data_IF_011790496088
#
_entry.id   IF_011790496088
#
_cell.length_a   1.000
_cell.length_b   1.000
_cell.length_c   1.000
_cell.angle_alpha   90.00
_cell.angle_beta   90.00
_cell.angle_gamma   90.00
#
_symmetry.space_group_name_H-M   'P 1'
#
loop_
_entity.id
_entity.type
_entity.pdbx_description
1 polymer ?
#
# COMPACT_ATOMS: atom_id res chain seq x y z
N UNK A 1 10.49 -16.95 10.86
CA UNK A 1 11.13 -16.18 10.25
C UNK A 1 10.05 -14.40 10.25
N UNK A 2 8.81 -14.49 9.97
CA UNK A 2 8.04 -13.56 10.07
C UNK A 2 7.57 -13.25 11.72
N UNK A 3 7.31 -14.53 12.20
CA UNK A 3 6.80 -14.51 14.02
C UNK A 3 7.94 -13.43 13.99
N UNK A 4 8.75 -14.17 14.45
CA UNK A 4 10.70 -13.42 15.01
C UNK A 4 10.72 -11.83 14.76
N UNK A 5 10.23 -11.37 13.35
CA UNK A 5 10.33 -10.27 12.85
C UNK A 5 8.93 -9.63 13.88
N UNK A 6 7.72 -9.89 13.33
CA UNK A 6 6.43 -9.32 14.19
C UNK A 6 6.92 -9.29 15.92
N UNK A 7 7.08 -9.91 16.07
CA UNK A 7 8.10 -10.18 17.97
C UNK A 7 8.97 -8.84 18.05
N UNK A 8 10.20 -9.17 17.27
CA UNK A 8 11.08 -7.73 17.01
C UNK A 8 10.35 -6.48 17.03
N UNK A 9 9.74 -5.78 16.00
CA UNK A 9 8.89 -4.66 15.63
C UNK A 9 8.21 -4.37 16.78
N UNK A 10 7.57 -5.47 17.93
CA UNK A 10 7.04 -5.20 18.64
C UNK A 10 7.49 -5.29 20.21
N UNK A 11 8.49 -5.60 20.33
CA UNK A 11 9.18 -5.70 21.31
C UNK A 11 10.07 -4.17 21.78
N UNK A 12 9.92 -3.17 23.44
CA UNK A 12 10.87 -2.04 23.02
C UNK A 12 12.11 -2.87 22.93
N UNK A 13 12.64 -1.81 22.93
CA UNK A 13 14.37 -1.98 22.69
C UNK A 13 15.06 -2.52 23.98
N UNK A 14 15.74 -3.24 24.03
CA UNK A 14 16.44 -4.07 25.14
C UNK A 14 17.49 -2.80 25.64
N UNK A 15 17.48 -2.27 26.44
CA UNK A 15 17.83 -1.20 27.08
C UNK A 15 19.35 -2.12 27.29
N UNK A 16 20.19 -1.19 26.13
CA UNK A 16 21.80 -1.60 26.77
C UNK A 16 22.00 0.05 27.23
N UNK A 17 21.73 0.44 28.58
CA UNK A 17 22.33 1.65 28.47
C UNK A 17 22.27 3.39 27.90
N UNK A 18 21.80 4.38 28.72
CA UNK A 18 21.74 5.60 28.26
C UNK A 18 20.56 6.26 27.32
N UNK A 19 19.99 7.58 27.10
CA UNK A 19 19.91 8.31 28.16
C UNK A 19 18.70 9.02 28.10
N UNK A 20 17.62 9.85 28.54
CA UNK A 20 16.19 10.22 28.82
C UNK A 20 15.94 10.74 27.16
N UNK A 21 14.91 9.96 26.54
CA UNK A 21 14.34 10.30 25.39
C UNK A 21 12.83 10.81 26.16
N UNK A 22 12.46 12.12 25.93
CA UNK A 22 11.18 12.56 25.79
C UNK A 22 10.42 11.99 24.80
N UNK A 23 8.86 11.62 25.14
CA UNK A 23 8.41 10.96 24.29
C UNK A 23 7.27 12.44 22.93
N UNK A 24 8.80 12.42 22.41
CA UNK A 24 7.92 13.82 21.13
C UNK A 24 7.26 12.90 20.17
N UNK A 25 6.24 13.36 20.12
CA UNK A 25 5.11 12.93 19.29
C UNK A 25 5.86 13.44 17.88
N UNK A 26 6.01 12.48 16.73
CA UNK A 26 6.66 12.54 15.32
C UNK A 26 5.25 13.08 14.43
N UNK A 27 5.66 14.58 14.68
CA UNK A 27 4.99 15.57 13.72
C UNK A 27 5.25 14.90 12.22
N UNK A 28 4.61 14.59 11.59
CA UNK A 28 5.09 14.16 10.09
C UNK A 28 5.08 15.62 9.61
N UNK A 29 6.14 16.39 8.79
CA UNK A 29 6.20 17.75 7.97
C UNK A 29 4.94 17.91 7.19
N UNK A 30 4.15 18.65 7.10
CA UNK A 30 3.87 18.75 5.73
C UNK A 30 3.78 19.08 4.77
N UNK A 31 3.53 18.21 3.17
CA UNK A 31 3.91 17.75 2.03
C UNK A 31 3.92 19.94 1.38
N UNK A 32 4.52 20.46 1.07
CA UNK A 32 4.37 21.26 0.02
C UNK A 32 4.31 20.80 -0.65
N UNK A 33 3.27 20.42 -2.09
CA UNK A 33 2.53 20.19 -2.92
C UNK A 33 3.41 21.20 -3.68
N UNK A 34 4.68 21.50 -4.43
CA UNK A 34 5.04 22.28 -5.64
C UNK A 34 4.02 21.47 -7.13
N UNK A 35 3.60 22.39 -7.26
CA UNK A 35 2.39 22.11 -8.52
C UNK A 35 3.73 21.36 -9.96
N UNK A 36 4.07 20.18 -10.04
CA UNK A 36 4.42 19.91 -10.71
C UNK A 36 3.45 19.37 -11.93
N UNK A 37 3.69 20.37 -13.14
CA UNK A 37 2.77 20.18 -14.34
C UNK A 37 3.16 18.98 -14.67
N UNK A 38 2.47 18.12 -14.50
CA UNK A 38 2.40 16.35 -14.90
C UNK A 38 2.57 16.55 -16.44
N UNK A 39 3.40 16.60 -16.71
CA UNK A 39 3.30 16.04 -18.33
C UNK A 39 2.51 14.21 -18.14
N UNK A 40 1.87 14.08 -19.26
CA UNK A 40 1.32 12.81 -19.02
C UNK A 40 1.88 12.24 -18.92
N UNK A 41 2.73 10.79 -18.11
CA UNK A 41 3.10 10.04 -18.42
C UNK A 41 2.32 8.85 -19.44
N UNK A 42 2.84 8.44 -20.66
CA UNK A 42 2.58 7.51 -21.18
C UNK A 42 2.31 6.04 -20.07
N UNK A 43 1.20 5.43 -20.08
CA UNK A 43 0.96 4.17 -19.79
C UNK A 43 1.45 3.05 -20.30
N UNK A 44 2.34 2.26 -19.53
CA UNK A 44 2.78 0.91 -20.20
C UNK A 44 2.05 0.19 -20.37
N UNK A 45 2.34 -0.76 -21.47
CA UNK A 45 1.38 -1.81 -22.18
C UNK A 45 1.69 -2.85 -21.11
N UNK A 46 0.74 -3.58 -20.30
CA UNK A 46 0.89 -4.54 -19.31
C UNK A 46 -0.08 -5.53 -20.17
N UNK A 47 0.95 -6.65 -19.95
CA UNK A 47 0.52 -7.80 -21.24
C UNK A 47 0.06 -9.05 -20.51
N UNK A 48 -1.08 -8.80 -21.14
CA UNK A 48 -2.20 -10.30 -20.29
C UNK A 48 -2.16 -11.43 -21.57
N UNK A 49 -1.97 -12.43 -21.41
CA UNK A 49 -2.21 -13.95 -22.18
C UNK A 49 -3.26 -14.70 -21.67
N UNK A 50 -3.79 -15.51 -22.27
CA UNK A 50 -5.46 -15.57 -22.00
C UNK A 50 -5.16 -17.34 -21.59
N UNK A 51 -6.17 -17.97 -20.73
CA UNK A 51 -6.82 -18.66 -20.81
C UNK A 51 -6.18 -20.03 -21.08
N UNK A 52 -6.25 -20.94 -19.92
CA UNK A 52 -6.62 -22.02 -20.18
C UNK A 52 -7.98 -22.76 -19.24
N UNK A 53 -8.65 -23.61 -20.34
CA UNK A 53 -9.46 -24.30 -19.90
C UNK A 53 -9.98 -24.82 -17.87
N UNK A 54 -11.34 -24.98 -17.78
CA UNK A 54 -11.89 -25.63 -16.48
C UNK A 54 -11.24 -26.89 -16.59
N UNK A 55 -11.21 -27.73 -15.46
CA UNK A 55 -10.98 -29.08 -15.03
C UNK A 55 -12.25 -29.09 -14.13
N UNK A 56 -13.19 -30.01 -14.47
CA UNK A 56 -14.05 -30.34 -13.57
C UNK A 56 -14.28 -31.13 -12.37
N UNK A 57 -14.31 -30.00 -11.20
CA UNK A 57 -14.16 -30.77 -10.12
C UNK A 57 -15.58 -30.88 -9.15
N UNK A 58 -15.59 -32.37 -8.19
CA UNK A 58 -16.99 -32.40 -7.46
C UNK A 58 -16.98 -31.76 -6.67
N UNK A 59 -18.04 -31.74 -6.28
CA UNK A 59 -18.88 -31.36 -5.28
C UNK A 59 -18.92 -32.32 -4.15
N UNK A 60 -17.82 -32.41 -2.71
CA UNK A 60 -18.90 -32.39 -1.40
C UNK A 60 -18.87 -31.71 -0.63
N UNK A 61 -19.82 -31.95 0.25
CA UNK A 61 -20.35 -31.20 1.15
C UNK A 61 -19.76 -30.69 2.17
N UNK A 62 -20.56 -29.60 3.08
CA UNK A 62 -19.84 -29.33 4.39
C UNK A 62 -20.35 -29.62 5.78
N UNK A 63 -19.31 -29.62 6.17
CA UNK A 63 -19.71 -29.38 7.46
C UNK A 63 -19.45 -28.45 8.24
N UNK A 64 -19.92 -28.05 9.02
CA UNK A 64 -19.77 -26.82 9.85
C UNK A 64 -18.88 -27.11 11.17
N UNK A 65 -17.70 -25.82 11.07
CA UNK A 65 -17.25 -26.32 12.75
C UNK A 65 -16.80 -24.92 12.76
N UNK A 66 -17.06 -24.43 13.94
CA UNK A 66 -16.50 -23.44 14.83
C UNK A 66 -15.58 -23.15 14.55
N UNK A 67 -14.87 -21.56 14.82
CA UNK A 67 -13.72 -21.09 15.14
C UNK A 67 -13.17 -20.84 16.31
N UNK A 68 -12.79 -21.94 16.95
CA UNK A 68 -11.65 -21.86 18.26
C UNK A 68 -10.30 -21.42 18.14
N UNK A 69 -10.03 -20.21 18.92
CA UNK A 69 -9.09 -19.51 19.28
C UNK A 69 -8.22 -20.42 19.31
N UNK A 70 -6.62 -20.58 18.82
CA UNK A 70 -5.93 -21.59 18.59
C UNK A 70 -4.38 -20.50 19.00
N UNK A 71 -4.32 -21.12 20.27
CA UNK A 71 -3.28 -20.94 20.96
C UNK A 71 -2.09 -21.34 20.74
N UNK A 72 -0.83 -20.60 20.05
CA UNK A 72 0.54 -20.84 19.90
C UNK A 72 1.33 -21.58 21.02
N UNK A 73 0.73 -23.21 21.45
CA UNK A 73 1.79 -23.87 22.09
C UNK A 73 2.24 -24.90 21.66
N UNK A 74 3.48 -24.24 20.74
CA UNK A 74 4.55 -25.14 20.10
C UNK A 74 6.25 -24.30 20.87
N UNK A 75 6.43 -25.39 21.69
CA UNK A 75 7.65 -24.94 22.54
C UNK A 75 9.01 -25.38 21.73
N UNK A 76 9.40 -24.62 20.64
CA UNK A 76 10.67 -24.92 20.16
C UNK A 76 12.05 -24.44 21.18
N UNK A 77 12.08 -26.06 21.33
CA UNK A 77 13.09 -26.59 22.56
C UNK A 77 14.26 -26.30 21.97
N UNK A 78 15.01 -24.55 21.60
CA UNK A 78 16.29 -24.12 21.07
C UNK A 78 17.37 -24.99 22.04
N UNK A 79 18.26 -25.80 21.75
CA UNK A 79 19.42 -26.17 22.37
C UNK A 79 20.44 -25.10 23.00
N UNK A 80 20.06 -24.43 24.06
CA UNK A 80 20.33 -23.54 25.01
C UNK A 80 22.02 -23.97 24.60
N UNK A 81 22.43 -22.95 24.19
CA UNK A 81 24.56 -22.65 24.26
C UNK A 81 24.97 -22.55 22.71
N UNK A 82 23.60 -23.10 21.58
CA UNK A 82 24.41 -22.50 20.20
C UNK A 82 23.86 -20.97 19.88
N UNK A 83 24.94 -19.98 19.27
CA UNK A 83 24.63 -18.58 18.65
C UNK A 83 23.21 -18.60 17.89
N UNK A 84 22.15 -18.03 18.47
CA UNK A 84 20.95 -18.57 17.17
C UNK A 84 21.55 -17.83 16.14
N UNK A 85 21.41 -18.35 15.02
CA UNK A 85 21.80 -17.86 13.73
C UNK A 85 20.58 -16.47 13.24
N UNK A 86 21.11 -15.77 12.87
CA UNK A 86 20.63 -14.35 12.82
C UNK A 86 19.35 -14.51 11.71
N UNK A 87 18.54 -13.76 11.66
CA UNK A 87 17.53 -13.72 10.66
C UNK A 87 17.92 -12.52 9.47
N UNK A 88 18.78 -13.47 8.49
CA UNK A 88 18.99 -11.93 7.08
C UNK A 88 17.39 -11.89 6.53
N UNK A 89 17.78 -9.88 6.62
CA UNK A 89 15.98 -9.58 6.19
C UNK A 89 16.52 -8.72 5.34
N UNK A 90 15.41 -9.41 4.04
CA UNK A 90 16.15 -8.38 3.10
C UNK A 90 14.98 -6.98 2.79
N UNK A 91 15.54 -5.55 2.82
CA UNK A 91 14.84 -4.36 2.68
C UNK A 91 14.75 -3.93 1.40
N UNK A 92 13.71 -3.83 0.37
CA UNK A 92 13.98 -3.20 -1.21
C UNK A 92 13.65 -1.87 -0.22
N UNK A 93 14.52 -1.13 -1.14
CA UNK A 93 14.60 0.83 -1.43
C UNK A 93 14.72 0.68 -2.27
N UNK A 94 14.60 2.30 -2.40
CA UNK A 94 14.03 3.31 -3.64
C UNK A 94 13.35 4.42 -3.21
N UNK A 95 12.81 4.60 -2.71
CA UNK A 95 11.75 5.53 -2.78
C UNK A 95 12.20 7.22 -2.31
N UNK A 96 11.99 7.88 -3.30
CA UNK A 96 12.68 9.20 -3.58
C UNK A 96 11.76 10.39 -3.18
N UNK A 97 10.75 10.26 -2.92
CA UNK A 97 10.07 11.16 -2.44
C UNK A 97 9.13 10.98 -0.85
N UNK A 98 9.97 10.21 -0.07
CA UNK A 98 9.77 10.30 1.37
C UNK A 98 11.29 10.44 2.09
N UNK A 99 11.18 12.12 1.92
CA UNK A 99 12.85 12.31 2.54
C UNK A 99 12.65 12.04 4.34
N UNK A 100 13.88 12.19 4.90
CA UNK A 100 13.99 12.16 6.13
C UNK A 100 14.38 13.15 7.15
N UNK A 101 13.49 14.07 8.22
CA UNK A 101 13.86 15.41 8.83
C UNK A 101 15.92 15.76 8.77
N UNK A 102 16.38 16.59 8.72
CA UNK A 102 17.71 17.43 8.18
C UNK A 102 17.85 17.06 9.51
N UNK A 103 19.18 16.47 10.00
CA UNK A 103 19.78 16.07 11.34
C UNK A 103 19.19 14.92 12.11
N UNK A 104 18.11 14.02 11.31
CA UNK A 104 18.09 12.76 12.01
C UNK A 104 17.90 11.44 11.23
N UNK A 105 18.80 11.72 10.05
CA UNK A 105 19.53 10.53 9.99
C UNK A 105 20.53 9.66 10.83
N UNK A 106 20.37 8.32 10.24
CA UNK A 106 21.51 7.35 11.03
C UNK A 106 23.51 8.13 10.37
N UNK A 107 24.04 8.01 11.43
CA UNK A 107 25.23 8.50 11.10
C UNK A 107 26.04 7.60 9.95
N UNK A 108 25.72 6.68 9.89
CA UNK A 108 26.22 4.81 9.19
C UNK A 108 25.29 5.26 7.96
N UNK A 109 24.53 6.01 7.51
CA UNK A 109 23.93 6.06 6.16
C UNK A 109 24.53 5.16 4.96
N UNK A 110 24.07 4.56 4.04
CA UNK A 110 25.40 4.22 3.16
C UNK A 110 25.29 5.14 2.26
N UNK A 111 26.52 5.66 2.00
CA UNK A 111 27.20 6.57 0.96
C UNK A 111 26.77 7.06 -0.30
N UNK A 112 26.52 5.58 -0.79
CA UNK A 112 26.10 4.81 -2.54
C UNK A 112 24.56 4.64 -2.47
N UNK A 113 23.29 5.14 -1.02
CA UNK A 113 22.18 5.07 -1.38
C UNK A 113 21.64 6.78 -0.96
N UNK A 114 22.68 8.09 -0.98
CA UNK A 114 21.86 9.24 -0.62
C UNK A 114 21.76 9.97 -2.07
N UNK A 115 20.60 9.81 -1.90
CA UNK A 115 19.58 10.76 -3.23
C UNK A 115 20.09 12.06 -3.89
N UNK A 116 20.37 13.39 -2.88
CA UNK A 116 21.02 14.51 -3.13
C UNK A 116 22.02 14.80 -2.53
N UNK A 117 22.55 15.66 -3.19
CA UNK A 117 23.39 16.69 -2.36
C UNK A 117 22.67 17.67 -1.09
N UNK A 118 21.25 18.25 -1.69
CA UNK A 118 20.80 18.84 -1.04
C UNK A 118 20.12 18.15 0.17
N UNK A 119 20.09 18.78 1.34
CA UNK A 119 20.06 18.55 2.67
C UNK A 119 18.29 17.98 3.14
N UNK A 120 17.71 18.77 2.42
CA UNK A 120 16.13 17.95 2.14
C UNK A 120 16.01 16.94 1.15
N UNK A 121 15.48 15.71 1.22
CA UNK A 121 15.57 15.09 -0.06
C UNK A 121 16.99 14.10 0.05
N UNK A 122 17.90 14.72 0.79
CA UNK A 122 19.31 13.80 0.86
C UNK A 122 19.04 11.78 1.46
N UNK A 123 18.50 12.07 2.24
CA UNK A 123 18.27 10.37 3.14
C UNK A 123 16.44 10.62 2.76
N UNK A 124 16.46 8.92 2.75
CA UNK A 124 15.48 8.30 2.25
C UNK A 124 14.79 7.59 3.73
N UNK A 125 13.19 7.48 3.90
CA UNK A 125 13.06 6.77 5.48
C UNK A 125 13.23 5.37 5.16
N UNK A 126 13.26 4.89 4.18
CA UNK A 126 13.38 3.36 3.94
C UNK A 126 14.90 2.50 4.46
N UNK A 127 15.74 3.50 4.11
CA UNK A 127 16.92 3.14 3.83
C UNK A 127 17.27 3.55 5.48
N UNK A 128 17.05 4.29 5.63
CA UNK A 128 16.58 4.79 7.66
C UNK A 128 16.18 3.81 8.46
N UNK A 129 15.07 3.16 8.38
CA UNK A 129 14.39 1.74 8.91
C UNK A 129 14.72 0.98 8.88
N UNK A 130 15.86 0.66 7.80
CA UNK A 130 15.90 -0.63 7.90
C UNK A 130 17.67 -0.46 8.68
N UNK A 131 18.13 0.71 8.18
CA UNK A 131 19.26 0.28 9.70
C UNK A 131 18.71 0.81 11.34
N UNK A 132 17.55 0.80 11.42
CA UNK A 132 17.01 1.43 12.87
C UNK A 132 16.74 -0.21 13.34
N UNK A 133 16.10 -0.89 11.99
CA UNK A 133 15.84 -1.93 12.26
C UNK A 133 16.93 -3.23 12.86
N UNK A 134 18.26 -2.84 12.42
CA UNK A 134 19.50 -3.23 12.43
C UNK A 134 20.04 -3.13 13.38
N UNK A 135 20.13 -1.86 14.15
CA UNK A 135 20.14 -1.35 15.28
C UNK A 135 19.52 -1.70 16.56
N UNK A 136 18.01 -1.86 16.61
CA UNK A 136 17.77 -2.31 17.65
C UNK A 136 17.62 -3.66 17.72
N UNK A 137 17.88 -4.55 16.70
CA UNK A 137 17.79 -6.20 16.80
C UNK A 137 18.86 -6.70 16.21
N UNK A 138 20.36 -6.01 17.00
CA UNK A 138 21.76 -6.35 16.18
C UNK A 138 21.87 -8.01 16.63
N UNK A 139 21.64 -8.46 17.72
CA UNK A 139 22.04 -9.78 17.74
C UNK A 139 20.44 -10.88 17.30
N UNK A 140 19.48 -10.31 16.69
CA UNK A 140 18.60 -11.31 16.17
C UNK A 140 18.56 -10.98 14.60
N UNK A 141 19.22 -9.64 14.04
CA UNK A 141 18.59 -9.18 12.54
C UNK A 141 20.22 -9.05 12.06
N UNK A 142 20.00 -9.43 10.76
CA UNK A 142 20.84 -9.05 9.35
C UNK A 142 20.07 -8.49 8.36
N UNK A 143 20.46 -7.23 8.44
CA UNK A 143 19.60 -6.47 7.41
C UNK A 143 20.37 -6.39 6.09
N UNK A 144 19.80 -6.69 5.05
CA UNK A 144 20.48 -6.68 3.62
C UNK A 144 19.75 -4.99 2.94
N UNK A 145 19.86 -4.11 2.91
CA UNK A 145 19.32 -3.37 2.30
C UNK A 145 19.99 -3.28 0.63
N UNK A 146 19.00 -3.56 -0.46
CA UNK A 146 18.76 -3.92 -1.76
C UNK A 146 17.83 -2.75 -2.62
N UNK A 147 18.74 -1.67 -3.00
CA UNK A 147 18.08 -0.33 -3.97
C UNK A 147 17.67 -1.52 -5.09
N UNK A 148 16.36 -0.71 -5.28
CA UNK A 148 15.87 -1.34 -7.20
C UNK A 148 16.45 -1.73 -8.17
N UNK A 149 17.67 -1.14 -8.29
CA UNK A 149 18.37 -1.45 -9.78
C UNK A 149 19.44 -2.81 -8.95
N UNK A 150 19.69 -3.40 -8.01
CA UNK A 150 20.24 -4.42 -7.15
C UNK A 150 19.48 -5.56 -7.32
N UNK A 151 18.14 -5.19 -7.29
CA UNK A 151 16.79 -6.71 -7.71
C UNK A 151 17.18 -7.84 -8.15
N UNK A 152 17.39 -8.95 -7.91
CA UNK A 152 17.43 -10.22 -8.41
C UNK A 152 16.91 -11.18 -7.79
N UNK A 153 16.82 -12.33 -8.48
CA UNK A 153 16.14 -13.16 -7.46
C UNK A 153 17.46 -14.12 -6.72
N UNK A 154 18.44 -14.30 -7.49
CA UNK A 154 19.32 -14.60 -6.96
C UNK A 154 20.23 -13.89 -5.44
N UNK A 155 19.69 -12.66 -5.51
CA UNK A 155 20.05 -12.06 -3.66
C UNK A 155 18.63 -12.30 -3.16
N UNK A 156 17.57 -11.91 -3.80
CA UNK A 156 16.40 -11.97 -2.35
C UNK A 156 16.37 -13.87 -2.15
N UNK A 157 16.11 -14.57 -2.76
CA UNK A 157 16.35 -16.21 -2.25
C UNK A 157 17.68 -15.99 -1.12
N UNK A 158 18.69 -15.31 -0.89
CA UNK A 158 19.58 -15.61 0.44
C UNK A 158 18.98 -15.40 1.41
N UNK A 159 17.63 -14.58 1.92
CA UNK A 159 16.99 -13.70 2.63
C UNK A 159 16.01 -14.87 2.86
N UNK A 160 15.84 -14.34 4.42
CA UNK A 160 14.88 -14.91 4.97
C UNK A 160 13.39 -14.57 4.91
N UNK A 161 13.24 -13.49 4.51
CA UNK A 161 12.09 -12.49 3.83
C UNK A 161 12.48 -11.36 3.41
N UNK A 162 11.75 -10.93 2.46
CA UNK A 162 11.91 -9.96 2.16
C UNK A 162 11.01 -8.46 1.89
N UNK A 163 11.07 -7.63 2.82
CA UNK A 163 10.35 -6.29 2.68
C UNK A 163 10.08 -5.58 1.74
N UNK A 164 9.17 -5.48 1.07
CA UNK A 164 9.07 -4.92 -0.50
C UNK A 164 7.88 -3.21 -0.26
N UNK A 165 7.75 -3.18 0.56
CA UNK A 165 6.89 -2.01 1.10
C UNK A 165 7.20 -0.42 0.71
N UNK A 166 8.50 -0.28 0.62
CA UNK A 166 9.32 0.71 -0.25
C UNK A 166 9.80 1.13 -1.58
N UNK A 167 9.72 -0.58 -2.45
CA UNK A 167 10.02 -0.60 -3.64
C UNK A 167 9.95 -1.85 -4.13
N UNK A 168 8.51 -1.64 -4.60
CA UNK A 168 7.07 -2.55 -5.35
C UNK A 168 7.07 -1.87 -6.62
N UNK A 169 6.30 -3.01 -7.24
CA UNK A 169 5.98 -2.70 -9.11
C UNK A 169 5.82 -1.21 -9.77
N UNK A 170 4.86 -1.14 -8.46
CA UNK A 170 4.39 0.74 -8.73
C UNK A 170 5.53 1.72 -8.28
N UNK A 171 6.57 1.42 -7.60
CA UNK A 171 7.57 2.42 -7.28
C UNK A 171 8.68 1.84 -8.49
N UNK A 172 8.92 0.79 -9.21
CA UNK A 172 9.72 0.82 -10.16
C UNK A 172 8.91 1.38 -11.61
N UNK A 173 7.41 1.40 -11.61
CA UNK A 173 6.86 1.82 -13.17
C UNK A 173 6.97 3.68 -12.67
N UNK A 174 7.44 4.05 -11.79
CA UNK A 174 7.68 5.66 -11.18
C UNK A 174 8.99 6.03 -11.28
N UNK A 175 9.74 5.20 -11.13
CA UNK A 175 10.86 5.69 -11.38
C UNK A 175 11.85 5.54 -13.10
N UNK A 176 11.23 5.72 -14.04
CA UNK A 176 11.19 5.70 -15.16
C UNK A 176 12.54 5.21 -15.86
N UNK A 177 12.91 4.07 -15.34
CA UNK A 177 14.21 3.19 -15.57
C UNK A 177 13.68 1.92 -16.87
N UNK A 178 12.43 2.70 -17.38
CA UNK A 178 12.19 1.60 -18.63
C UNK A 178 11.40 -0.20 -17.94
N UNK A 179 10.84 -0.53 -19.49
CA UNK A 179 10.42 -1.42 -19.57
C UNK A 179 11.05 -2.83 -18.66
N UNK A 180 12.08 -2.81 -19.25
CA UNK A 180 13.24 -4.14 -18.66
C UNK A 180 13.33 -3.58 -17.15
N UNK A 181 13.34 -2.65 -16.76
CA UNK A 181 13.53 -2.81 -14.96
C UNK A 181 12.48 -2.59 -14.37
N UNK A 182 10.87 -2.73 -15.14
CA UNK A 182 9.32 -3.21 -14.43
C UNK A 182 9.44 -4.54 -14.58
N UNK A 183 9.71 -5.47 -15.51
CA UNK A 183 9.78 -6.34 -16.01
C UNK A 183 10.73 -7.26 -15.18
N UNK A 184 11.65 -7.13 -14.72
CA UNK A 184 12.96 -7.50 -14.09
C UNK A 184 12.21 -7.34 -12.08
N UNK A 185 11.56 -6.22 -11.88
CA UNK A 185 10.76 -6.40 -10.96
C UNK A 185 10.05 -7.04 -10.56
N UNK A 186 8.80 -6.92 -11.66
CA UNK A 186 7.45 -7.67 -11.62
C UNK A 186 7.84 -9.46 -11.72
N UNK A 187 9.10 -9.87 -12.11
CA UNK A 187 9.59 -11.43 -12.16
C UNK A 187 9.62 -11.53 -10.61
N UNK A 188 10.33 -11.26 -9.99
CA UNK A 188 10.81 -11.37 -8.65
C UNK A 188 9.59 -11.40 -8.02
N UNK A 189 8.52 -10.15 -8.02
CA UNK A 189 7.50 -10.27 -7.14
C UNK A 189 6.60 -11.54 -7.33
N UNK A 190 6.25 -11.69 -8.16
CA UNK A 190 5.46 -12.87 -8.96
C UNK A 190 6.24 -14.32 -8.03
N UNK A 191 7.66 -14.44 -7.73
CA UNK A 191 8.39 -15.54 -7.39
C UNK A 191 8.44 -15.68 -6.42
N UNK A 192 7.16 -16.76 -5.58
CA UNK A 192 7.23 -17.55 -4.33
C UNK A 192 8.85 -17.42 -3.53
N UNK A 193 9.44 -17.76 -4.44
CA UNK A 193 10.73 -18.01 -3.60
C UNK A 193 11.93 -16.94 -3.24
N UNK A 194 11.30 -15.76 -3.84
CA UNK A 194 12.13 -14.66 -3.32
C UNK A 194 11.60 -14.13 -2.23
N UNK A 195 10.57 -14.66 -1.46
CA UNK A 195 10.52 -14.92 -0.05
C UNK A 195 9.57 -12.91 0.23
N UNK A 196 8.70 -12.75 -0.36
CA UNK A 196 8.39 -11.42 -0.80
C UNK A 196 7.43 -11.05 0.57
N UNK A 197 7.43 -10.08 1.11
CA UNK A 197 6.46 -9.38 2.49
C UNK A 197 6.00 -8.40 2.28
N UNK A 198 4.65 -7.94 1.93
CA UNK A 198 3.81 -8.79 1.25
C UNK A 198 4.00 -9.60 0.34
N UNK A 199 2.96 -11.09 0.19
CA UNK A 199 3.56 -11.70 -1.29
C UNK A 199 2.81 -10.93 -2.21
N UNK A 200 2.77 -11.12 -3.29
CA UNK A 200 2.54 -10.88 -4.55
C UNK A 200 0.94 -10.97 -4.51
N UNK A 201 0.23 -12.19 -4.43
CA UNK A 201 -0.63 -12.54 -4.28
C UNK A 201 -1.46 -10.83 -3.32
N UNK A 202 -1.41 -11.06 -2.41
CA UNK A 202 -1.81 -10.03 -1.79
C UNK A 202 -1.43 -8.45 -2.30
N UNK A 203 -0.94 -8.20 -2.76
CA UNK A 203 -0.02 -6.92 -3.15
C UNK A 203 -1.06 -6.77 -4.47
N UNK A 204 -1.25 -7.73 -5.27
CA UNK A 204 -2.15 -7.61 -6.64
C UNK A 204 -3.37 -7.20 -6.20
N UNK A 205 -3.72 -8.11 -5.48
CA UNK A 205 -5.06 -7.85 -4.37
C UNK A 205 -5.47 -6.43 -4.12
N UNK A 206 -4.34 -5.78 -3.11
CA UNK A 206 -4.15 -4.31 -2.96
C UNK A 206 -4.65 -3.53 -3.58
N UNK A 207 -3.80 -3.82 -4.84
CA UNK A 207 -3.72 -2.78 -5.70
C UNK A 207 -4.73 -2.80 -7.06
N UNK A 208 -4.83 -3.62 -7.19
CA UNK A 208 -6.61 -4.13 -8.38
C UNK A 208 -7.90 -3.31 -6.94
N UNK A 209 -7.94 -1.87 -6.92
CA UNK A 209 -8.89 -1.56 -6.76
C UNK A 209 -10.85 -1.94 -6.75
N UNK A 210 -10.90 -3.01 -7.52
CA UNK A 210 -11.90 -3.23 -7.74
C UNK A 210 -11.85 -4.83 -6.63
N UNK A 211 -11.03 -5.45 -6.44
CA UNK A 211 -11.28 -6.60 -5.90
C UNK A 211 -11.27 -6.36 -4.29
N UNK A 212 -10.53 -5.48 -3.96
CA UNK A 212 -10.82 -4.92 -2.04
C UNK A 212 -12.36 -4.59 -2.22
N UNK A 213 -12.71 -3.64 -3.10
CA UNK A 213 -14.34 -3.15 -2.91
C UNK A 213 -15.24 -3.88 -2.93
N UNK A 214 -15.33 -4.90 -4.50
CA UNK A 214 -16.38 -5.97 -4.41
C UNK A 214 -16.16 -6.70 -3.38
N UNK A 215 -15.04 -7.32 -2.64
CA UNK A 215 -15.11 -8.10 -1.32
C UNK A 215 -15.79 -7.36 -0.45
N UNK A 216 -15.50 -6.39 0.32
CA UNK A 216 -16.31 -5.27 1.06
C UNK A 216 -17.69 -5.69 1.03
N UNK A 217 -17.74 -5.24 -0.75
CA UNK A 217 -19.47 -4.89 -0.60
C UNK A 217 -20.39 -6.44 -0.15
N UNK A 218 -19.51 -7.53 -0.98
CA UNK A 218 -20.38 -8.79 -0.42
C UNK A 218 -20.32 -9.12 1.21
N UNK A 219 -19.21 -8.48 1.65
CA UNK A 219 -19.38 -8.40 3.21
C UNK A 219 -20.33 -7.67 4.18
N UNK A 220 -21.40 -7.03 2.94
CA UNK A 220 -21.90 -5.63 3.62
C UNK A 220 -21.54 -4.62 4.25
N UNK A 221 -20.14 -4.51 3.72
CA UNK A 221 -19.49 -3.27 4.47
C UNK A 221 -19.55 -2.10 3.11
N UNK A 222 -20.08 -0.81 4.09
CA UNK A 222 -20.34 0.31 3.26
C UNK A 222 -19.13 0.67 2.11
N UNK A 223 -19.87 1.34 0.96
CA UNK A 223 -18.47 1.40 -0.29
C UNK A 223 -19.30 2.67 -1.21
N UNK A 224 -18.73 3.87 -1.30
CA UNK A 224 -19.16 4.93 -2.09
C UNK A 224 -19.96 4.02 -3.03
N UNK A 225 -20.95 4.45 -3.60
CA UNK A 225 -21.17 3.83 -5.28
C UNK A 225 -20.54 4.14 -6.29
N UNK A 226 -20.37 2.87 -6.66
CA UNK A 226 -18.89 3.18 -7.88
C UNK A 226 -20.01 2.38 -8.88
N UNK A 227 -19.18 2.88 -10.14
CA UNK A 227 -19.54 2.34 -11.18
C UNK A 227 -17.98 1.72 -11.55
N UNK A 228 -17.50 -0.21 -12.15
CA UNK A 228 -16.50 -0.88 -12.25
C UNK A 228 -16.82 -1.13 -13.59
N UNK A 229 -15.91 -0.37 -14.54
CA UNK A 229 -15.48 -0.82 -15.92
C UNK A 229 -14.18 -1.70 -16.24
N UNK A 230 -14.73 -3.19 -16.32
CA UNK A 230 -13.62 -3.92 -16.67
C UNK A 230 -12.97 -4.40 -18.09
N UNK A 231 -13.33 -3.48 -18.94
CA UNK A 231 -13.24 -3.78 -20.57
C UNK A 231 -12.48 -2.79 -20.73
N UNK A 232 -12.03 -1.68 -19.94
CA UNK A 232 -11.35 -0.36 -20.43
C UNK A 232 -12.85 0.83 -20.23
N UNK A 233 -12.01 1.89 -20.38
CA UNK A 233 -13.22 2.96 -20.46
C UNK A 233 -13.67 3.70 -21.69
N UNK A 234 -14.90 3.58 -21.68
CA UNK A 234 -15.72 4.15 -22.85
C UNK A 234 -16.83 5.74 -21.85
N UNK A 235 -16.15 6.82 -22.64
CA UNK A 235 -16.18 7.96 -22.10
C UNK A 235 -17.94 8.48 -22.50
N UNK A 236 -18.26 7.85 -23.57
CA UNK A 236 -19.90 7.97 -23.64
C UNK A 236 -20.70 7.10 -22.73
N UNK A 237 -20.07 5.92 -22.59
CA UNK A 237 -20.95 5.32 -21.11
C UNK A 237 -20.59 5.90 -19.96
N UNK A 238 -19.34 6.69 -20.00
CA UNK A 238 -19.30 7.02 -18.55
C UNK A 238 -20.56 8.44 -18.36
N UNK A 239 -20.22 8.70 -19.21
CA UNK A 239 -21.34 10.11 -19.07
C UNK A 239 -23.13 9.89 -18.90
N UNK A 240 -23.02 8.72 -19.65
CA UNK A 240 -24.58 7.85 -19.61
C UNK A 240 -24.94 8.04 -18.12
N UNK A 241 -23.67 6.85 -17.43
CA UNK A 241 -24.12 6.10 -16.37
C UNK A 241 -23.97 7.37 -15.21
N UNK A 242 -23.12 8.32 -15.24
CA UNK A 242 -23.40 9.34 -14.22
C UNK A 242 -24.80 9.72 -14.62
N UNK A 243 -25.84 10.32 -15.14
CA UNK A 243 -26.81 11.10 -15.94
C UNK A 243 -27.85 9.84 -15.17
N UNK A 244 -27.54 8.76 -15.29
CA UNK A 244 -28.63 7.91 -15.16
C UNK A 244 -28.81 7.97 -13.47
N UNK A 245 -27.05 8.10 -12.93
CA UNK A 245 -27.34 7.80 -11.76
C UNK A 245 -27.55 9.13 -10.66
N UNK A 246 -27.85 10.45 -11.37
CA UNK A 246 -28.12 11.85 -10.90
C UNK A 246 -27.04 12.09 -10.09
N UNK A 247 -25.66 11.81 -10.57
CA UNK A 247 -24.59 12.41 -10.45
C UNK A 247 -23.96 14.13 -10.85
N UNK A 248 -24.22 15.31 -9.68
CA UNK A 248 -23.97 16.00 -10.11
C UNK A 248 -22.20 16.44 -10.52
N UNK A 249 -21.54 15.83 -9.86
CA UNK A 249 -19.97 15.59 -10.08
C UNK A 249 -19.59 14.34 -9.82
N UNK A 250 -18.37 13.84 -10.40
CA UNK A 250 -18.02 12.71 -10.43
C UNK A 250 -16.49 12.69 -10.46
N UNK A 251 -15.75 11.84 -10.03
CA UNK A 251 -14.63 11.54 -10.65
C UNK A 251 -14.52 9.77 -11.27
N UNK A 252 -13.43 9.79 -12.23
CA UNK A 252 -13.09 8.46 -12.83
C UNK A 252 -11.43 7.89 -12.62
N UNK A 253 -10.98 7.26 -11.82
CA UNK A 253 -9.98 6.67 -11.65
C UNK A 253 -9.30 5.19 -12.44
N UNK A 254 -8.04 5.12 -12.83
CA UNK A 254 -7.45 3.55 -13.06
C UNK A 254 -8.03 2.60 -11.76
N UNK A 255 -7.99 1.31 -12.01
CA UNK A 255 -8.29 0.37 -11.19
C UNK A 255 -7.27 -0.25 -10.65
N UNK A 256 -6.15 -0.26 -11.57
CA UNK A 256 -4.89 -1.10 -11.39
C UNK A 256 -3.61 -0.64 -11.05
N UNK A 257 -2.69 -0.48 -10.40
CA UNK A 257 -1.64 0.33 -10.27
C UNK A 257 -1.28 1.67 -10.71
N UNK A 258 -1.83 2.51 -9.80
CA UNK A 258 -2.09 4.03 -9.87
C UNK A 258 -1.88 4.89 -8.56
N UNK A 259 -1.20 5.14 -8.10
CA UNK A 259 -0.21 6.00 -7.56
C UNK A 259 -1.10 7.32 -7.33
N UNK A 260 -1.03 8.49 -5.80
CA UNK A 260 -1.03 9.47 -5.66
C UNK A 260 -1.86 10.51 -6.41
N UNK A 261 -3.32 10.19 -6.93
CA UNK A 261 -3.65 10.20 -7.39
C UNK A 261 -3.73 10.38 -8.93
N UNK A 262 -2.27 9.89 -9.60
CA UNK A 262 -2.20 9.86 -10.85
C UNK A 262 -3.11 8.87 -11.51
N UNK A 263 -3.31 9.64 -13.07
CA UNK A 263 -4.68 9.09 -13.71
C UNK A 263 -6.08 8.74 -13.52
N UNK A 264 -6.55 9.72 -12.51
CA UNK A 264 -8.02 10.56 -11.99
C UNK A 264 -7.93 11.65 -13.08
N UNK A 265 -9.62 11.67 -13.50
CA UNK A 265 -10.20 12.92 -13.98
C UNK A 265 -11.52 12.95 -13.34
N UNK A 266 -11.87 14.37 -12.86
CA UNK A 266 -12.92 14.68 -12.21
C UNK A 266 -13.83 15.99 -12.81
N UNK A 267 -14.87 16.52 -12.52
CA UNK A 267 -16.08 17.51 -13.29
C UNK A 267 -17.47 16.95 -13.25
N UNK A 268 -17.84 18.23 -13.19
CA UNK A 268 -19.33 18.38 -12.98
C UNK A 268 -20.26 17.65 -14.23
N UNK A 269 -21.08 16.89 -14.59
CA UNK A 269 -21.38 16.06 -15.48
C UNK A 269 -22.05 17.26 -16.62
N UNK A 270 -22.29 18.57 -15.95
CA UNK A 270 -22.60 19.23 -17.05
C UNK A 270 -21.73 19.95 -17.82
N UNK A 271 -20.01 20.04 -17.17
CA UNK A 271 -19.33 20.57 -17.95
C UNK A 271 -18.82 19.20 -19.09
N UNK A 272 -18.76 18.22 -18.64
CA UNK A 272 -18.40 17.06 -19.46
C UNK A 272 -19.23 17.02 -20.72
N UNK A 273 -20.45 17.54 -20.38
CA UNK A 273 -21.79 17.13 -21.89
C UNK A 273 -21.58 18.63 -22.46
N UNK A 274 -20.82 19.41 -21.98
CA UNK A 274 -20.74 21.14 -22.88
C UNK A 274 -19.07 21.47 -22.78
N UNK A 275 -18.29 22.28 -22.18
CA UNK A 275 -17.26 22.81 -22.34
C UNK A 275 -16.24 21.60 -22.32
N UNK A 276 -16.32 20.69 -21.53
CA UNK A 276 -15.50 19.49 -21.15
C UNK A 276 -15.63 18.31 -21.51
N UNK A 277 -16.66 18.09 -22.83
CA UNK A 277 -16.68 17.24 -23.80
C UNK A 277 -15.71 16.43 -24.27
N UNK A 278 -14.60 16.92 -24.83
CA UNK A 278 -12.99 16.42 -25.10
C UNK A 278 -12.16 15.62 -24.24
N UNK A 279 -12.53 16.19 -22.63
CA UNK A 279 -11.28 15.36 -22.28
C UNK A 279 -11.16 13.96 -21.67
N UNK A 280 -12.83 13.76 -21.36
CA UNK A 280 -13.23 12.30 -21.02
C UNK A 280 -12.69 11.60 -22.12
N UNK A 281 -12.84 11.86 -23.56
CA UNK A 281 -12.01 11.31 -24.55
C UNK A 281 -10.39 11.14 -24.72
N UNK A 282 -9.88 12.20 -24.09
CA UNK A 282 -8.00 12.61 -23.99
C UNK A 282 -7.85 11.47 -23.32
N UNK A 283 -8.84 11.51 -21.60
CA UNK A 283 -8.84 10.66 -20.69
C UNK A 283 -8.65 8.89 -21.28
N UNK A 284 -9.44 8.77 -21.67
CA UNK A 284 -9.50 7.15 -22.64
C UNK A 284 -7.99 7.10 -23.30
N UNK A 285 -8.08 7.85 -23.47
CA UNK A 285 -6.69 7.60 -25.39
C UNK A 285 -5.30 7.74 -23.80
N UNK A 286 -5.58 8.55 -23.07
CA UNK A 286 -3.91 8.75 -22.40
C UNK A 286 -3.84 7.01 -20.93
N UNK A 287 -5.56 6.61 -20.65
CA UNK A 287 -5.42 5.61 -20.04
C UNK A 287 -5.58 3.80 -21.29
N UNK A 288 -5.72 4.00 -22.80
CA UNK A 288 -6.02 2.76 -23.47
C UNK A 288 -5.36 1.70 -22.88
N UNK A 289 -4.47 1.72 -22.21
CA UNK A 289 -3.85 -0.13 -21.95
C UNK A 289 -4.19 -0.72 -20.71
N UNK A 290 -5.11 0.62 -19.70
CA UNK A 290 -6.19 0.01 -18.50
C UNK A 290 -7.01 -0.42 -19.46
N UNK A 291 -7.39 -2.09 -18.27
CA UNK A 291 -8.80 -2.65 -18.21
C UNK A 291 -9.54 -1.97 -17.21
N UNK A 292 -9.24 -1.84 -16.17
CA UNK A 292 -10.36 -1.88 -14.97
C UNK A 292 -10.02 0.02 -14.71
N UNK A 293 -11.34 0.32 -14.76
CA UNK A 293 -11.76 1.73 -14.37
C UNK A 293 -13.03 1.72 -13.38
N UNK A 294 -12.86 3.01 -12.34
CA UNK A 294 -13.68 3.02 -11.35
C UNK A 294 -14.13 4.81 -11.38
N UNK A 295 -15.84 4.71 -11.71
CA UNK A 295 -16.02 5.75 -11.56
C UNK A 295 -17.49 6.20 -10.45
N UNK A 296 -17.23 7.06 -9.41
CA UNK A 296 -17.15 7.45 -8.45
C UNK A 296 -17.67 8.93 -8.21
N UNK A 297 -19.08 8.94 -7.46
CA UNK A 297 -19.99 10.38 -7.03
C UNK A 297 -18.92 10.98 -6.34
N UNK A 298 -18.10 12.71 -6.93
CA UNK A 298 -17.48 13.26 -5.74
C UNK A 298 -18.24 13.62 -4.25
N UNK A 299 -17.99 12.83 -3.26
CA UNK A 299 -18.75 12.54 -2.16
C UNK A 299 -18.40 14.36 -1.31
N UNK A 300 -19.24 15.13 -0.67
CA UNK A 300 -19.27 15.79 0.08
C UNK A 300 -19.62 15.74 1.43
N UNK A 301 -19.39 16.17 2.48
CA UNK A 301 -19.65 16.39 3.87
C UNK A 301 -21.35 17.15 3.68
N UNK A 302 -22.00 17.18 4.38
CA UNK A 302 -23.23 18.17 4.68
C UNK A 302 -23.14 19.48 4.21
N UNK A 303 -21.82 20.19 4.80
CA UNK A 303 -21.44 21.62 4.90
C UNK A 303 -21.01 21.73 3.52
N UNK A 304 -21.24 20.99 2.23
CA UNK A 304 -20.67 20.89 1.16
C UNK A 304 -19.09 20.62 1.02
N UNK A 305 -18.66 20.89 1.87
CA UNK A 305 -16.68 20.61 1.92
C UNK A 305 -16.44 19.35 1.33
N UNK A 306 -15.30 19.22 0.64
CA UNK A 306 -14.90 17.77 0.26
C UNK A 306 -14.47 16.30 1.65
N UNK A 307 -15.04 15.45 1.57
CA UNK A 307 -14.67 14.69 2.83
C UNK A 307 -13.36 13.76 3.19
N UNK A 308 -13.07 13.93 4.46
CA UNK A 308 -11.84 13.70 5.31
C UNK A 308 -11.24 12.08 4.32
N UNK A 309 -10.50 12.05 4.58
CA UNK A 309 -9.63 10.39 4.16
C UNK A 309 -9.03 10.46 5.21
N UNK A 310 -9.98 9.11 5.81
CA UNK A 310 -9.28 8.55 7.13
C UNK A 310 -8.74 7.38 6.81
N UNK A 311 -6.98 7.31 7.35
CA UNK A 311 -6.17 5.54 7.42
C UNK A 311 -5.98 5.58 8.42
N UNK A 312 -6.85 4.32 8.31
CA UNK A 312 -6.59 3.20 9.80
C UNK A 312 -5.19 2.25 9.21
N UNK A 313 -4.44 2.38 10.60
CA UNK A 313 -3.19 1.55 10.57
C UNK A 313 -3.08 1.06 11.32
N UNK A 314 -2.83 -0.87 10.56
CA UNK A 314 -2.71 -1.79 11.64
C UNK A 314 -1.41 -2.54 12.12
N UNK A 315 -0.97 -2.77 12.61
CA UNK A 315 0.44 -3.40 13.13
C UNK A 315 0.66 -4.60 13.70
N UNK A 316 0.67 -5.48 13.59
CA UNK A 316 0.91 -6.75 13.87
C UNK A 316 -0.47 -7.58 14.18
N UNK A 317 -1.51 -7.39 13.01
CA UNK A 317 -2.64 -7.49 13.15
C UNK A 317 -4.27 -7.19 14.20
N UNK A 318 -3.66 -5.36 14.75
CA UNK A 318 -4.00 -4.87 15.41
C UNK A 318 -4.42 -3.67 14.94
N UNK A 319 -5.58 -3.00 15.21
CA UNK A 319 -5.36 -1.81 14.97
C UNK A 319 -5.00 -0.80 15.46
N UNK A 320 -3.71 0.09 15.29
CA UNK A 320 -3.20 1.28 16.56
C UNK A 320 -3.78 2.56 16.48
N UNK A 321 -3.95 3.01 15.16
CA UNK A 321 -4.57 4.52 15.13
C UNK A 321 -5.36 4.63 13.71
N UNK A 322 -5.88 6.34 13.75
CA UNK A 322 -6.62 6.64 12.83
C UNK A 322 -5.81 7.74 12.50
N UNK A 323 -5.52 8.31 10.75
CA UNK A 323 -4.69 9.55 10.58
C UNK A 323 -5.88 10.08 9.91
N UNK A 324 -6.14 12.04 10.07
CA UNK A 324 -7.30 11.98 9.42
C UNK A 324 -6.61 13.23 8.44
N UNK A 325 -7.09 13.23 6.95
CA UNK A 325 -6.32 14.43 5.82
C UNK A 325 -7.53 15.04 5.64
N UNK A 326 -7.35 16.36 5.38
CA UNK A 326 -8.41 16.98 5.20
C UNK A 326 -8.91 16.94 3.83
N UNK A 327 -9.76 16.97 3.09
CA UNK A 327 -10.17 16.27 1.75
C UNK A 327 -9.69 17.57 0.50
N UNK A 328 -9.02 18.57 1.22
CA UNK A 328 -8.71 19.82 0.12
C UNK A 328 -7.73 20.22 -0.21
N UNK A 329 -7.55 20.01 -1.62
CA UNK A 329 -6.15 20.17 -2.36
C UNK A 329 -5.38 20.99 -2.41
N UNK A 330 -5.84 22.03 -1.45
CA UNK A 330 -4.94 23.33 -1.15
C UNK A 330 -4.59 23.99 0.07
N UNK A 331 -4.61 22.98 1.17
CA UNK A 331 -4.65 23.28 2.72
C UNK A 331 -3.85 22.75 3.20
N UNK A 332 -2.91 23.55 3.85
CA UNK A 332 -1.70 23.01 5.15
C UNK A 332 -2.46 22.46 6.60
N UNK A 333 -3.96 22.05 6.29
CA UNK A 333 -4.25 21.92 6.79
C UNK A 333 -4.27 20.36 7.94
N UNK A 334 -3.34 19.85 7.49
CA UNK A 334 -2.35 18.87 8.51
C UNK A 334 -2.67 17.44 8.49
N UNK A 335 -1.94 16.53 8.09
CA UNK A 335 -2.42 15.88 8.78
C UNK A 335 -2.48 15.20 10.54
N UNK A 336 -3.69 15.29 11.03
CA UNK A 336 -3.90 15.02 12.09
C UNK A 336 -4.34 13.66 13.18
N UNK A 337 -3.91 13.46 14.02
CA UNK A 337 -4.51 12.05 14.65
C UNK A 337 -5.91 12.32 15.11
N UNK A 338 -6.92 11.29 14.98
CA UNK A 338 -8.18 11.54 15.04
C UNK A 338 -8.55 11.78 16.49
N UNK A 339 -9.11 12.73 17.07
CA UNK A 339 -9.61 12.90 18.54
C UNK A 339 -10.56 11.77 18.96
N UNK A 340 -10.41 11.42 20.28
CA UNK A 340 -10.87 9.99 20.88
C UNK A 340 -12.34 10.47 20.55
N UNK A 341 -13.25 9.85 20.32
CA UNK A 341 -14.87 10.08 20.53
C UNK A 341 -15.68 9.20 19.35
N UNK A 342 -17.28 9.25 19.21
CA UNK A 342 -18.20 8.62 18.59
C UNK A 342 -17.15 8.22 17.11
N UNK A 343 -16.95 8.91 16.43
CA UNK A 343 -16.54 9.03 15.10
C UNK A 343 -15.20 8.38 15.26
N UNK A 344 -14.39 8.85 15.91
CA UNK A 344 -13.24 7.43 15.71
C UNK A 344 -13.22 6.05 16.25
N UNK A 345 -14.98 5.80 17.10
CA UNK A 345 -15.15 4.77 17.26
C UNK A 345 -15.44 3.50 15.83
N UNK A 346 -16.66 4.70 15.21
CA UNK A 346 -17.48 4.18 13.83
C UNK A 346 -16.38 3.91 12.87
N UNK A 347 -15.57 5.01 12.90
CA UNK A 347 -14.26 4.77 11.45
C UNK A 347 -13.25 3.13 12.13
N UNK A 348 -13.15 3.37 13.47
CA UNK A 348 -12.16 2.11 14.01
C UNK A 348 -13.18 0.76 13.51
N UNK A 349 -14.48 0.60 13.89
CA UNK A 349 -15.20 -0.59 13.82
C UNK A 349 -15.44 -1.31 11.93
N UNK A 350 -15.36 0.33 11.14
CA UNK A 350 -15.72 0.34 10.02
C UNK A 350 -14.30 -0.58 9.39
N UNK A 351 -12.85 -0.11 10.08
CA UNK A 351 -11.65 -0.20 9.52
C UNK A 351 -11.47 -1.69 9.88
N UNK A 352 -11.88 -2.21 10.88
CA UNK A 352 -11.59 -3.63 11.74
C UNK A 352 -12.49 -5.06 10.41
N UNK A 353 -13.56 -4.58 10.44
CA UNK A 353 -14.79 -5.50 9.70
C UNK A 353 -14.10 -5.69 8.18
N UNK A 354 -13.02 -4.22 7.76
CA UNK A 354 -12.99 -4.07 6.20
C UNK A 354 -11.07 -5.06 6.81
N UNK A 355 -10.29 -4.75 7.53
CA UNK A 355 -9.77 -5.47 8.09
C UNK A 355 -9.31 -7.54 7.92
N UNK A 356 -10.97 -7.75 8.47
CA UNK A 356 -11.06 -9.15 8.46
C UNK A 356 -10.82 -9.39 6.86
N UNK A 357 -11.53 -8.55 5.59
CA UNK A 357 -11.11 -9.22 4.74
C UNK A 357 -9.75 -8.87 4.27
N UNK A 358 -8.93 -8.59 4.67
CA UNK A 358 -7.63 -8.23 4.07
C UNK A 358 -7.28 -9.80 4.69
N UNK A 359 -7.59 -10.05 6.37
CA UNK A 359 -6.89 -11.28 6.68
C UNK A 359 -7.40 -12.78 5.79
N UNK A 360 -8.20 -12.80 4.77
CA UNK A 360 -8.73 -14.10 4.07
C UNK A 360 -7.37 -14.14 2.93
N UNK A 361 -7.17 -12.57 2.60
CA UNK A 361 -6.13 -13.08 1.51
C UNK A 361 -4.93 -12.97 1.87
N UNK A 362 -4.19 -12.20 2.89
CA UNK A 362 -2.98 -12.32 3.40
C UNK A 362 -2.86 -13.74 3.65
N UNK A 363 -1.28 -13.81 2.84
CA UNK A 363 -1.09 -15.15 3.16
C UNK A 363 0.73 -15.19 2.53
N UNK A 364 1.33 -15.53 3.05
CA UNK A 364 3.30 -15.99 2.78
C UNK A 364 3.43 -17.31 2.70
N UNK A 365 4.15 -17.79 1.56
CA UNK A 365 4.73 -18.93 1.37
C UNK A 365 3.20 -20.06 1.48
N UNK A 366 2.10 -19.64 1.00
CA UNK A 366 0.87 -20.46 1.38
C UNK A 366 -0.42 -20.55 2.30
N UNK A 367 0.78 -20.12 3.89
CA UNK A 367 -0.04 -20.16 5.11
C UNK A 367 -0.83 -18.55 5.43
N UNK A 368 -1.65 -18.12 5.87
CA UNK A 368 -2.52 -17.50 6.20
C UNK A 368 -1.29 -16.66 7.70
N UNK A 369 -1.19 -15.09 7.10
CA UNK A 369 -0.39 -14.49 7.99
C UNK A 369 -1.54 -13.37 8.67
N UNK A 370 -1.11 -12.68 10.09
CA UNK A 370 -0.90 -11.10 10.18
C UNK A 370 -0.05 -9.93 9.09
N UNK A 371 -0.41 -9.42 8.93
CA UNK A 371 0.31 -8.20 7.88
C UNK A 371 1.11 -7.65 8.83
N UNK A 372 2.75 -7.36 8.76
CA UNK A 372 3.16 -6.36 9.70
C UNK A 372 2.76 -4.97 10.31
N UNK A 373 2.19 -4.20 8.90
CA UNK A 373 1.81 -3.41 8.56
C UNK A 373 0.86 -3.00 8.15
N UNK A 374 -0.14 -2.50 7.87
CA UNK A 374 -1.11 -2.42 6.65
C UNK A 374 -1.73 -1.18 6.97
N UNK A 375 -2.14 -0.77 5.91
CA UNK A 375 -3.12 0.79 6.13
C UNK A 375 -4.19 0.85 5.21
N UNK A 376 -5.48 1.10 5.76
CA UNK A 376 -6.91 0.77 5.16
C UNK A 376 -7.55 2.15 5.05
N UNK A 377 -7.92 2.71 4.06
CA UNK A 377 -8.04 3.98 3.45
C UNK A 377 -10.05 3.64 3.68
N UNK A 378 -10.39 3.98 4.59
CA UNK A 378 -11.87 3.85 4.94
C UNK A 378 -12.63 4.46 6.05
N UNK A 379 -13.39 5.49 5.65
CA UNK A 379 -13.78 6.13 7.32
C UNK A 379 -15.38 6.27 7.40
#
# INVERSE_FOLDING_TARGET
AQALLARALAEPPRSSHRAGVTHDIMVLPTFKSSARSSKPMKAMKAATKAKKAPVAMKTKSVAKKTATAFGLKGKVIAKKGAPMKKLRIGVLVGKDFDPVKPGTHDPNYPKKLILSEDEWGKYQVDVSTALKMQELHPDLLEIDIIPGKEISEKRLKKNHVNLNFWYDVGVAIMSGKGKAHVDAVMKVHKNPECRLDPSWDYYDWILCKPRYMEQCMKAGIPMIPTVIYKNGFDAAQCLKDAQKKGWEKFLVKVGHFAFFGEGAIHGKTADFLSTRAGDLKAYAKANKTSKVFLMQPYTLKPNAEVFDEVRNFFIDGEWRYAVFTHGTDGSDAGYYMEPEGPRKDACKALAERAYQQVLKTCKWQGKPINPLLNRIDIG
#
